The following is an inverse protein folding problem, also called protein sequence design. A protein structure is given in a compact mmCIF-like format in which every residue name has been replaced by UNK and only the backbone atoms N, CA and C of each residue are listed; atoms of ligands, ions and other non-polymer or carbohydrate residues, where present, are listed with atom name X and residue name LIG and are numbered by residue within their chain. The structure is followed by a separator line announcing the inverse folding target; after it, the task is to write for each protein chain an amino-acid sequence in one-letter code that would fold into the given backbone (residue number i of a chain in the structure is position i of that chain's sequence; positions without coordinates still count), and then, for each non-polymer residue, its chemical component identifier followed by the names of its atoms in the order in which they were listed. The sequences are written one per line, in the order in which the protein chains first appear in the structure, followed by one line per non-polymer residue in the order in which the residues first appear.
data_IF_660050102374
#
_entry.id   IF_660050102374
#
_cell.length_a   1.000
_cell.length_b   1.000
_cell.length_c   1.000
_cell.angle_alpha   90.00
_cell.angle_beta   90.00
_cell.angle_gamma   90.00
#
_symmetry.space_group_name_H-M   'P 1'
#
loop_
_entity.id
_entity.type
_entity.pdbx_description
1 polymer ?
#
# COMPACT_ATOMS: atom_id res chain seq x y z
N UNK A 1 -7.52 -6.71 -12.01
CA UNK A 1 -6.94 -5.37 -11.95
C UNK A 1 -6.72 -4.27 -13.12
N UNK A 2 -6.78 -3.27 -13.46
CA UNK A 2 -6.91 -2.69 -14.88
C UNK A 2 -4.98 -2.24 -14.16
N UNK A 3 -4.46 -2.06 -15.37
CA UNK A 3 -3.08 -2.37 -15.57
C UNK A 3 -3.02 -0.46 -15.43
N UNK A 4 -1.94 -0.10 -14.07
CA UNK A 4 -1.84 1.62 -13.87
C UNK A 4 -0.48 2.01 -15.06
N UNK A 5 -0.95 3.17 -15.09
CA UNK A 5 -0.33 3.88 -16.18
C UNK A 5 0.44 4.85 -15.37
N UNK A 6 1.74 5.13 -15.96
CA UNK A 6 2.59 6.11 -16.15
C UNK A 6 1.77 7.36 -16.01
N UNK A 7 2.14 8.26 -14.25
CA UNK A 7 1.25 9.40 -14.38
C UNK A 7 -0.05 9.20 -13.62
N UNK A 8 -0.65 7.55 -13.75
CA UNK A 8 -1.69 7.81 -12.56
C UNK A 8 -1.19 7.17 -10.82
N UNK A 9 -2.16 7.33 -9.81
CA UNK A 9 -1.83 6.77 -8.76
C UNK A 9 -2.14 6.21 -8.32
N UNK A 10 -1.77 4.93 -8.08
CA UNK A 10 -2.85 4.27 -7.12
C UNK A 10 -2.32 3.76 -5.43
N UNK A 11 -3.61 4.40 -4.67
CA UNK A 11 -3.93 4.71 -3.37
C UNK A 11 -4.29 3.42 -2.69
N UNK A 12 -3.89 2.72 -1.91
CA UNK A 12 -4.32 2.08 -0.57
C UNK A 12 -4.66 2.73 0.72
N UNK A 13 -6.13 2.56 0.96
CA UNK A 13 -6.75 3.24 1.77
C UNK A 13 -6.60 2.09 2.94
N UNK A 14 -6.19 1.82 4.04
CA UNK A 14 -6.17 0.71 5.39
C UNK A 14 -7.33 1.09 6.42
N UNK A 15 -8.44 0.32 6.13
CA UNK A 15 -9.57 0.68 7.35
C UNK A 15 -9.03 -0.16 8.58
N UNK A 16 -10.15 -0.09 9.63
CA UNK A 16 -9.78 -0.19 11.42
C UNK A 16 -9.78 -1.79 11.19
N UNK A 17 -10.20 -2.47 10.45
CA UNK A 17 -10.85 -4.00 10.33
C UNK A 17 -9.83 -4.59 9.36
N UNK A 18 -8.35 -3.91 9.54
CA UNK A 18 -7.82 -3.94 8.27
C UNK A 18 -7.86 -4.89 6.91
N UNK A 19 -9.45 -4.33 6.38
CA UNK A 19 -9.59 -4.12 5.06
C UNK A 19 -8.46 -3.33 3.70
N UNK A 20 -8.36 -3.58 2.91
CA UNK A 20 -8.02 -2.17 2.31
C UNK A 20 -9.12 -2.04 1.13
N UNK A 21 -9.29 -0.74 0.96
CA UNK A 21 -10.06 -0.17 -0.01
C UNK A 21 -8.75 0.68 -1.19
N UNK A 22 -8.74 0.54 -2.86
CA UNK A 22 -7.81 0.65 -3.67
C UNK A 22 -8.55 2.05 -4.35
N UNK A 23 -8.05 2.79 -4.53
CA UNK A 23 -8.39 3.95 -5.48
C UNK A 23 -7.42 4.17 -6.60
N UNK A 24 -7.96 4.30 -7.87
CA UNK A 24 -7.09 4.90 -9.09
C UNK A 24 -7.46 6.00 -9.85
N UNK A 25 -6.25 7.29 -9.32
CA UNK A 25 -6.95 8.53 -9.56
C UNK A 25 -7.82 8.76 -8.68
N UNK A 26 -7.91 8.61 -7.14
CA UNK A 26 -8.90 9.01 -6.60
C UNK A 26 -10.67 8.53 -6.45
N UNK A 27 -10.14 7.67 -7.67
CA UNK A 27 -11.59 6.46 -8.05
C UNK A 27 -11.62 5.24 -7.35
N UNK A 28 -12.49 5.00 -6.43
CA UNK A 28 -12.72 3.85 -5.53
C UNK A 28 -12.58 2.74 -6.37
N UNK A 29 -11.68 1.94 -6.89
CA UNK A 29 -11.80 0.53 -8.09
C UNK A 29 -11.80 -0.88 -7.05
N UNK A 30 -11.72 -0.90 -5.64
CA UNK A 30 -11.89 -1.93 -5.05
C UNK A 30 -12.00 -2.10 -3.82
N UNK A 31 -12.56 -2.97 -2.76
CA UNK A 31 -12.32 -3.32 -1.45
C UNK A 31 -12.08 -4.80 -1.29
N UNK A 32 -11.16 -4.93 -0.74
CA UNK A 32 -10.43 -6.51 -0.44
C UNK A 32 -10.80 -6.66 1.38
N UNK A 33 -11.56 -7.20 1.74
CA UNK A 33 -12.09 -7.69 3.15
C UNK A 33 -10.86 -8.99 3.72
N UNK A 34 -9.53 -8.72 3.63
CA UNK A 34 -8.79 -9.82 3.96
C UNK A 34 -7.20 -9.16 4.53
N UNK A 35 -7.66 -9.22 6.22
CA UNK A 35 -6.58 -8.68 7.05
C UNK A 35 -5.10 -8.98 6.51
N UNK A 36 -5.00 -10.82 6.22
CA UNK A 36 -3.78 -11.01 5.52
C UNK A 36 -3.23 -11.06 4.37
N UNK A 37 -4.52 -10.95 3.52
CA UNK A 37 -3.44 -10.05 2.25
C UNK A 37 -3.06 -8.49 2.74
N UNK A 38 -3.58 -7.27 3.20
CA UNK A 38 -3.30 -5.90 4.31
C UNK A 38 -2.22 -6.00 4.13
N UNK A 39 -2.14 -7.21 5.03
CA UNK A 39 -0.68 -7.14 6.06
C UNK A 39 0.92 -7.39 5.17
N UNK A 40 -0.14 -9.01 4.20
CA UNK A 40 1.28 -9.29 2.97
C UNK A 40 1.85 -7.82 2.00
N UNK A 41 0.75 -7.21 1.73
CA UNK A 41 0.69 -5.71 1.13
C UNK A 41 1.23 -4.75 1.26
N UNK A 42 1.11 -4.35 2.54
CA UNK A 42 2.18 -3.24 3.29
C UNK A 42 3.26 -3.68 3.38
N UNK A 43 3.70 -5.32 3.93
CA UNK A 43 4.73 -5.59 3.85
C UNK A 43 5.79 -4.98 2.69
N UNK A 44 5.23 -5.22 1.65
CA UNK A 44 6.46 -4.92 0.14
C UNK A 44 7.23 -3.73 0.52
N UNK A 45 6.70 -2.48 1.43
CA UNK A 45 6.80 -1.69 1.71
C UNK A 45 7.25 -1.33 2.89
N UNK A 46 6.78 -1.69 3.85
CA UNK A 46 6.99 -1.38 5.67
C UNK A 46 8.16 -2.79 6.05
N UNK A 47 8.13 -3.49 5.30
CA UNK A 47 9.12 -5.00 5.91
C UNK A 47 10.54 -3.98 5.73
N UNK A 48 11.84 -4.58 6.76
CA UNK A 48 13.18 -4.74 6.51
C UNK A 48 13.45 -4.89 5.29
N UNK A 49 12.74 -6.30 4.98
CA UNK A 49 13.21 -6.67 3.28
C UNK A 49 12.87 -6.06 2.26
N UNK A 50 12.47 -4.93 2.15
CA UNK A 50 11.52 -3.88 0.91
C UNK A 50 12.96 -3.67 0.09
N UNK A 51 12.96 -3.68 -1.38
CA UNK A 51 13.84 -3.35 -2.12
C UNK A 51 13.93 -2.03 -2.52
N UNK A 52 13.47 -0.83 -1.61
CA UNK A 52 13.74 0.64 -1.54
C UNK A 52 13.87 0.93 -0.01
N UNK A 53 14.92 0.63 0.82
CA UNK A 53 15.19 0.82 2.24
C UNK A 53 15.01 2.25 2.28
N UNK A 54 15.30 3.16 1.77
CA UNK A 54 15.86 4.63 1.72
C UNK A 54 14.16 4.94 2.05
N UNK A 55 13.45 4.66 1.45
CA UNK A 55 11.29 4.94 1.67
C UNK A 55 11.14 4.87 2.47
N UNK A 56 11.46 3.25 2.71
CA UNK A 56 10.87 2.45 4.12
C UNK A 56 11.29 2.89 5.28
N UNK A 57 12.46 3.68 5.46
CA UNK A 57 13.42 4.12 6.36
C UNK A 57 12.25 5.40 6.91
N UNK A 58 12.35 6.21 5.97
CA UNK A 58 11.09 7.41 5.86
C UNK A 58 9.69 6.66 5.87
N UNK A 59 9.20 5.86 5.18
CA UNK A 59 8.15 5.44 6.07
C UNK A 59 7.08 4.70 7.56
N UNK A 60 8.46 4.10 8.00
CA UNK A 60 8.32 3.95 9.28
C UNK A 60 9.07 4.49 10.53
N UNK A 61 9.64 5.35 10.20
CA UNK A 61 10.10 6.91 10.88
C UNK A 61 11.63 6.41 11.53
N UNK A 62 12.36 5.45 10.74
CA UNK A 62 13.92 5.47 11.37
C UNK A 62 14.53 6.58 11.06
N UNK A 63 14.42 7.87 10.83
CA UNK A 63 14.82 9.02 10.83
C UNK A 63 16.15 9.08 11.93
N UNK A 64 17.22 8.98 11.44
CA UNK A 64 18.43 9.40 12.24
C UNK A 64 18.75 10.62 12.00
#
# INVERSE_FOLDING_TARGET
MPDVKKGETLTLQVEDNLSSSFYLNDELIDNIEDAAFTQAFLSIWLSDKSSYPKQQAQLVGLRN
#
